data_IF_331293990553
#
_entry.id   IF_331293990553
#
_cell.length_a   1.000
_cell.length_b   1.000
_cell.length_c   1.000
_cell.angle_alpha   90.00
_cell.angle_beta   90.00
_cell.angle_gamma   90.00
#
_symmetry.space_group_name_H-M   'P 1'
#
loop_
_entity.id
_entity.type
_entity.pdbx_description
1 polymer ?
#
# COMPACT_ATOMS: atom_id res chain seq x y z
N UNK A 1 28.54 22.17 6.16
CA UNK A 1 28.69 23.11 4.96
C UNK A 1 27.81 24.14 5.90
N UNK A 2 26.38 23.89 6.77
CA UNK A 2 26.04 24.99 7.27
C UNK A 2 26.88 25.80 7.78
N UNK A 3 27.81 25.44 8.74
CA UNK A 3 28.48 27.05 8.99
C UNK A 3 29.22 27.82 8.09
N UNK A 4 29.53 27.08 7.11
CA UNK A 4 29.62 27.93 5.93
C UNK A 4 28.63 28.84 5.09
N UNK A 5 27.54 28.18 5.02
CA UNK A 5 26.35 28.77 4.38
C UNK A 5 25.97 30.22 6.05
N UNK A 6 26.35 30.15 7.04
CA UNK A 6 26.18 30.96 7.71
C UNK A 6 27.14 32.34 7.56
N UNK A 7 28.34 32.00 7.33
CA UNK A 7 29.75 32.76 6.90
C UNK A 7 29.32 33.23 5.74
N UNK A 8 28.92 32.72 4.67
CA UNK A 8 28.63 33.30 3.35
C UNK A 8 27.53 33.98 2.95
N UNK A 9 26.51 34.04 4.33
CA UNK A 9 25.50 35.10 4.43
C UNK A 9 25.75 36.25 4.80
N UNK A 10 26.81 36.20 6.16
CA UNK A 10 27.61 37.17 7.01
C UNK A 10 28.54 38.12 6.05
N UNK A 11 28.37 37.58 4.83
CA UNK A 11 29.21 38.44 3.68
C UNK A 11 30.63 38.13 3.47
N UNK A 12 30.81 36.94 3.62
CA UNK A 12 32.21 35.97 3.59
C UNK A 12 32.26 35.62 2.30
N UNK A 13 32.55 36.07 1.21
CA UNK A 13 33.13 35.39 -0.57
C UNK A 13 34.01 34.64 -0.51
N UNK A 14 34.89 34.13 0.31
CA UNK A 14 35.36 32.95 0.72
C UNK A 14 34.83 31.44 0.68
N UNK A 15 33.84 31.67 1.72
CA UNK A 15 33.16 30.37 2.35
C UNK A 15 32.52 30.02 0.67
N UNK A 16 32.51 28.72 0.66
CA UNK A 16 31.68 27.62 -0.16
C UNK A 16 30.57 26.86 0.33
N UNK A 17 29.00 27.22 0.74
CA UNK A 17 28.37 26.57 0.86
C UNK A 17 27.96 24.92 0.20
N UNK A 18 27.70 25.48 -1.39
CA UNK A 18 27.31 24.70 -2.20
C UNK A 18 29.02 23.62 -2.37
N UNK A 19 28.85 22.34 -1.76
CA UNK A 19 29.70 21.22 -2.04
C UNK A 19 29.61 20.51 -3.04
N UNK A 20 28.30 20.08 -3.71
CA UNK A 20 28.38 19.40 -4.75
C UNK A 20 26.93 19.66 -5.28
N UNK A 21 27.08 19.22 -6.90
CA UNK A 21 26.24 19.17 -7.77
C UNK A 21 25.76 17.73 -8.45
N UNK A 22 24.31 17.50 -8.96
CA UNK A 22 24.16 16.39 -9.19
C UNK A 22 23.17 16.24 -10.30
N UNK A 23 22.98 15.90 -11.71
CA UNK A 23 22.10 16.07 -12.44
C UNK A 23 21.28 15.07 -12.10
N UNK A 24 19.96 14.99 -11.90
CA UNK A 24 18.71 14.69 -11.86
C UNK A 24 17.50 14.00 -12.99
N UNK A 25 17.15 12.94 -13.46
CA UNK A 25 16.40 12.67 -14.57
C UNK A 25 14.68 12.28 -14.09
N UNK A 26 14.17 13.76 -14.48
CA UNK A 26 13.93 14.90 -14.95
C UNK A 26 13.04 15.87 -14.05
N UNK A 27 13.66 17.21 -13.92
CA UNK A 27 12.34 17.88 -13.43
C UNK A 27 11.93 17.44 -11.68
N UNK A 28 13.24 17.62 -10.48
CA UNK A 28 12.92 17.22 -9.38
C UNK A 28 11.88 18.09 -8.80
N UNK A 29 11.02 17.55 -8.03
CA UNK A 29 10.07 18.04 -6.95
C UNK A 29 10.59 17.82 -5.92
N UNK A 30 10.14 17.33 -4.90
CA UNK A 30 10.45 17.13 -3.43
C UNK A 30 12.17 16.04 -3.52
N UNK A 31 12.53 16.60 -2.40
CA UNK A 31 13.85 14.95 -2.11
C UNK A 31 13.84 14.65 -0.34
N UNK A 32 14.01 13.35 -0.46
CA UNK A 32 14.34 12.71 1.00
C UNK A 32 15.33 12.30 1.44
N UNK A 33 15.80 12.56 2.66
CA UNK A 33 16.72 11.68 3.27
C UNK A 33 16.63 10.71 3.94
N UNK A 34 17.37 9.77 4.17
CA UNK A 34 17.17 8.75 5.07
C UNK A 34 17.15 9.12 6.57
N UNK A 35 16.07 8.80 7.22
CA UNK A 35 15.44 9.89 8.98
C UNK A 35 15.82 10.91 8.21
N UNK A 36 15.25 11.45 7.20
CA UNK A 36 15.75 13.00 7.94
C UNK A 36 14.41 14.32 8.16
N UNK A 37 13.62 13.44 8.59
CA UNK A 37 12.17 14.86 9.36
C UNK A 37 12.76 14.18 10.83
N UNK A 38 13.50 13.63 11.55
CA UNK A 38 13.84 13.44 12.37
C UNK A 38 15.36 13.65 12.66
N UNK A 39 15.54 13.54 14.44
CA UNK A 39 17.12 13.72 14.92
C UNK A 39 17.85 12.49 14.63
N UNK A 40 17.69 11.55 13.75
CA UNK A 40 18.04 10.28 14.19
C UNK A 40 18.87 10.16 12.29
N UNK A 41 18.61 11.27 11.57
CA UNK A 41 19.04 11.98 10.54
C UNK A 41 20.38 10.74 10.20
N UNK A 42 20.60 10.65 9.47
CA UNK A 42 21.97 8.92 9.10
C UNK A 42 22.90 9.81 8.19
N UNK A 43 22.48 10.68 6.84
CA UNK A 43 23.24 11.30 6.08
C UNK A 43 23.71 9.60 5.05
N UNK A 44 23.01 8.83 4.93
CA UNK A 44 23.15 7.54 3.70
C UNK A 44 22.68 7.60 2.69
N UNK A 45 21.21 8.04 2.55
CA UNK A 45 20.79 8.30 1.32
C UNK A 45 20.09 9.33 0.78
N UNK A 46 19.55 9.74 -0.18
CA UNK A 46 18.70 10.91 -0.82
C UNK A 46 17.83 10.25 -1.79
N UNK A 47 16.58 10.57 -1.58
CA UNK A 47 15.87 10.14 -2.65
C UNK A 47 15.24 11.25 -3.33
N UNK A 48 15.67 11.45 -4.33
CA UNK A 48 14.92 12.41 -6.22
C UNK A 48 13.91 12.11 -6.34
N UNK A 49 12.74 12.56 -6.21
CA UNK A 49 11.36 12.55 -6.79
C UNK A 49 11.35 13.78 -7.93
N UNK A 50 11.53 12.98 -9.22
CA UNK A 50 11.60 13.54 -10.63
C UNK A 50 10.52 12.87 -10.95
N UNK A 51 9.73 14.35 -11.78
CA UNK A 51 8.03 14.41 -12.54
C UNK A 51 8.27 14.08 -13.46
N UNK A 52 9.18 13.86 -14.68
CA UNK A 52 8.90 13.47 -15.45
C UNK A 52 10.55 12.41 -15.79
N UNK A 53 9.83 10.90 -16.71
CA UNK A 53 11.05 10.13 -16.91
C UNK A 53 11.55 10.06 -18.02
N UNK A 54 11.09 10.66 -19.27
CA UNK A 54 11.20 11.04 -20.81
C UNK A 54 12.22 9.52 -20.89
N UNK A 55 13.52 9.67 -21.14
CA UNK A 55 14.40 8.51 -21.85
C UNK A 55 15.15 7.30 -20.74
N UNK A 56 14.51 7.74 -19.65
CA UNK A 56 15.18 6.99 -18.85
C UNK A 56 14.50 5.42 -18.66
N UNK A 57 13.43 5.33 -19.26
CA UNK A 57 12.83 3.73 -19.77
C UNK A 57 12.85 3.33 -20.57
N UNK A 58 12.27 2.27 -20.93
CA UNK A 58 11.73 1.68 -22.22
C UNK A 58 10.16 2.53 -22.14
N UNK A 59 9.79 2.58 -24.01
CA UNK A 59 8.98 3.63 -24.05
C UNK A 59 7.08 2.93 -23.48
N UNK A 60 6.32 3.58 -22.94
CA UNK A 60 5.17 2.70 -22.40
C UNK A 60 3.70 3.77 -23.06
N UNK A 61 4.39 4.44 -24.28
CA UNK A 61 3.31 5.51 -25.19
C UNK A 61 2.86 7.03 -24.44
N UNK A 62 1.76 7.97 -24.35
CA UNK A 62 1.85 8.83 -24.20
C UNK A 62 2.23 9.02 -22.42
N UNK A 63 1.53 8.16 -21.70
CA UNK A 63 1.65 8.28 -20.56
C UNK A 63 2.91 7.44 -19.48
N UNK A 64 3.85 8.09 -19.19
CA UNK A 64 5.44 7.80 -18.86
C UNK A 64 5.00 7.94 -16.93
N UNK A 65 5.60 6.87 -16.60
CA UNK A 65 5.67 6.72 -15.25
C UNK A 65 6.49 7.84 -15.02
N UNK A 66 6.58 8.70 -13.48
CA UNK A 66 7.50 9.85 -12.99
C UNK A 66 8.96 9.18 -12.60
N UNK A 67 10.29 9.29 -12.34
CA UNK A 67 11.19 8.87 -11.39
C UNK A 67 11.72 9.24 -10.18
N UNK A 68 12.20 7.94 -9.64
CA UNK A 68 12.65 8.13 -7.88
C UNK A 68 14.30 7.75 -8.30
N UNK A 69 14.71 8.73 -8.17
CA UNK A 69 16.49 8.24 -8.05
C UNK A 69 16.52 8.21 -6.67
N UNK A 70 17.57 7.42 -6.66
CA UNK A 70 18.00 6.92 -4.98
C UNK A 70 19.90 7.32 -5.80
N UNK A 71 19.82 8.26 -4.26
CA UNK A 71 21.52 9.02 -4.41
C UNK A 71 22.41 8.27 -3.31
N UNK A 72 23.34 8.15 -3.29
CA UNK A 72 24.18 7.81 -2.12
C UNK A 72 24.62 9.12 -1.67
N UNK A 73 24.52 9.34 -0.80
CA UNK A 73 25.32 10.74 -0.09
C UNK A 73 26.07 10.30 1.10
N UNK A 74 26.74 9.28 1.96
CA UNK A 74 27.56 8.82 2.73
C UNK A 74 28.88 9.56 2.92
N UNK A 75 29.06 9.70 1.24
CA UNK A 75 30.76 10.41 1.31
C UNK A 75 31.17 11.98 0.80
N UNK A 76 32.15 12.25 0.39
CA UNK A 76 31.66 13.95 0.28
C UNK A 76 31.08 14.22 -1.32
N UNK A 77 30.72 13.21 -1.94
CA UNK A 77 30.27 13.36 -3.33
C UNK A 77 29.13 12.90 -3.56
N UNK A 78 27.86 13.07 -3.84
CA UNK A 78 26.64 12.37 -4.47
C UNK A 78 26.77 11.42 -5.40
N UNK A 79 26.24 10.22 -5.29
CA UNK A 79 26.22 9.64 -6.51
C UNK A 79 25.28 8.51 -6.77
N UNK A 80 24.35 8.95 -8.08
CA UNK A 80 23.02 8.35 -8.67
C UNK A 80 23.65 6.55 -8.29
N UNK A 81 22.21 6.23 -7.45
CA UNK A 81 23.11 4.85 -7.49
C UNK A 81 22.06 3.96 -8.29
N UNK A 82 20.88 4.34 -8.72
CA UNK A 82 19.14 3.65 -8.43
C UNK A 82 18.48 4.86 -9.54
N UNK A 83 17.68 4.14 -10.99
CA UNK A 83 16.68 4.94 -11.18
C UNK A 83 15.76 3.88 -11.08
N UNK A 84 14.22 4.64 -10.23
CA UNK A 84 12.95 3.45 -10.24
C UNK A 84 11.17 4.04 -10.93
N UNK A 85 11.30 3.04 -11.77
CA UNK A 85 9.66 3.72 -12.18
C UNK A 85 8.28 3.81 -11.52
N UNK A 86 7.90 4.90 -10.90
CA UNK A 86 6.99 4.90 -9.76
C UNK A 86 5.50 5.95 -10.51
N UNK A 87 4.88 5.13 -9.75
CA UNK A 87 3.35 5.63 -10.16
C UNK A 87 1.95 5.71 -9.09
N UNK A 88 1.01 6.71 -8.99
CA UNK A 88 0.67 7.80 -10.33
C UNK A 88 1.49 9.01 -9.34
N UNK A 89 2.55 9.38 -10.08
CA UNK A 89 3.42 10.94 -9.20
C UNK A 89 3.42 10.93 -7.67
N UNK A 90 4.04 10.03 -6.86
CA UNK A 90 4.65 10.56 -5.41
C UNK A 90 5.15 12.02 -5.43
N UNK A 91 4.63 12.25 -4.49
CA UNK A 91 4.76 13.87 -3.86
C UNK A 91 5.40 14.03 -2.72
N UNK A 92 5.25 12.68 -1.81
CA UNK A 92 6.49 13.20 -0.58
C UNK A 92 6.72 11.66 -0.40
N UNK A 93 7.63 11.40 0.49
CA UNK A 93 7.86 10.25 1.15
C UNK A 93 9.12 9.98 2.04
N UNK A 94 8.54 9.33 3.06
CA UNK A 94 9.83 9.37 4.33
C UNK A 94 11.05 7.86 4.80
N UNK A 95 11.88 7.73 4.54
CA UNK A 95 12.78 6.29 4.61
C UNK A 95 12.64 6.17 6.29
N UNK A 96 12.82 5.31 6.46
CA UNK A 96 12.96 4.42 8.33
C UNK A 96 13.24 3.42 8.22
N UNK A 97 14.08 3.54 9.13
CA UNK A 97 15.03 1.98 9.11
C UNK A 97 14.37 0.94 9.71
N UNK A 98 13.92 -0.46 8.95
CA UNK A 98 13.30 -1.62 9.20
C UNK A 98 13.14 -1.87 10.49
N UNK A 99 14.03 -1.39 11.38
CA UNK A 99 13.83 -2.19 12.73
C UNK A 99 12.91 -1.43 13.69
N UNK A 100 12.93 -0.22 13.20
CA UNK A 100 11.67 0.94 13.83
C UNK A 100 10.51 0.36 13.59
N UNK A 101 9.93 -0.43 12.45
CA UNK A 101 8.66 -0.99 12.15
C UNK A 101 8.64 -2.50 12.68
N UNK A 102 7.50 -3.01 13.23
CA UNK A 102 6.73 -4.42 13.72
C UNK A 102 5.52 -4.28 12.87
N UNK A 103 5.47 -5.40 12.08
CA UNK A 103 4.37 -5.55 11.25
C UNK A 103 3.51 -7.19 11.78
N UNK A 104 2.69 -7.58 11.66
CA UNK A 104 1.84 -8.62 11.88
C UNK A 104 1.93 -9.69 10.79
N UNK A 105 1.89 -10.46 11.14
CA UNK A 105 1.70 -11.71 9.81
C UNK A 105 0.39 -12.19 9.85
N UNK A 106 -0.08 -12.35 10.66
CA UNK A 106 -2.13 -12.47 10.59
C UNK A 106 -2.73 -12.08 11.39
N UNK A 107 -4.14 -11.61 11.40
CA UNK A 107 -4.47 -11.00 12.15
C UNK A 107 -4.76 -11.63 13.55
N UNK A 108 -5.94 -11.38 14.49
CA UNK A 108 -6.10 -11.71 15.52
C UNK A 108 -7.98 -11.77 15.01
N UNK A 109 -9.17 -13.16 15.11
CA UNK A 109 -9.92 -12.87 15.04
C UNK A 109 -10.34 -12.53 15.70
N UNK A 110 -10.26 -11.99 17.19
CA UNK A 110 -10.94 -11.52 18.17
C UNK A 110 -11.26 -10.25 18.23
N UNK A 111 -10.25 -9.63 16.83
CA UNK A 111 -10.30 -7.95 16.85
C UNK A 111 -11.51 -8.11 15.72
N UNK A 112 -12.06 -8.82 14.97
CA UNK A 112 -13.41 -9.06 14.71
C UNK A 112 -14.71 -9.21 14.76
N UNK A 113 -15.56 -8.57 15.66
CA UNK A 113 -16.60 -8.92 16.26
C UNK A 113 -18.00 -9.49 15.90
N UNK A 114 -18.21 -9.70 14.46
CA UNK A 114 -18.72 -10.84 13.44
C UNK A 114 -18.03 -11.57 12.43
N UNK A 115 -17.35 -12.10 13.10
CA UNK A 115 -16.32 -13.33 13.13
C UNK A 115 -17.11 -14.62 13.21
N UNK A 116 -17.06 -15.36 12.10
CA UNK A 116 -17.36 -16.87 11.81
C UNK A 116 -15.78 -17.44 12.17
N UNK A 117 -15.99 -18.33 13.16
CA UNK A 117 -14.76 -18.97 13.82
C UNK A 117 -14.91 -20.53 13.69
N UNK A 118 -16.10 -20.99 13.28
CA UNK A 118 -15.89 -22.61 13.02
C UNK A 118 -16.06 -22.41 11.77
N UNK A 119 -15.95 -23.21 10.32
CA UNK A 119 -17.11 -23.87 9.18
C UNK A 119 -18.31 -24.14 9.64
N UNK A 120 -18.30 -24.98 10.65
CA UNK A 120 -19.95 -25.54 10.94
C UNK A 120 -20.33 -24.11 11.07
N UNK A 121 -20.37 -23.35 11.80
CA UNK A 121 -21.34 -21.99 11.84
C UNK A 121 -21.38 -21.16 10.98
N UNK A 122 -21.19 -21.56 9.63
CA UNK A 122 -21.60 -21.14 8.35
C UNK A 122 -22.93 -21.28 8.18
N UNK A 123 -23.93 -20.20 7.56
CA UNK A 123 -25.24 -19.98 7.51
C UNK A 123 -26.05 -19.11 6.79
N UNK A 124 -27.04 -18.84 6.49
CA UNK A 124 -28.06 -17.90 6.40
C UNK A 124 -29.41 -17.62 7.11
N UNK A 125 -29.00 -16.82 7.35
CA UNK A 125 -30.11 -15.88 8.17
C UNK A 125 -30.87 -14.81 7.63
N UNK A 126 -32.15 -14.83 7.25
CA UNK A 126 -33.14 -14.01 7.16
C UNK A 126 -34.27 -13.38 7.63
N UNK A 127 -33.97 -12.19 8.12
CA UNK A 127 -35.28 -11.04 8.95
C UNK A 127 -35.57 -10.27 7.70
N UNK A 128 -36.93 -10.82 7.60
CA UNK A 128 -37.68 -10.20 5.93
C UNK A 128 -37.14 -9.86 4.65
N UNK A 129 -36.37 -9.14 4.07
CA UNK A 129 -35.99 -8.88 2.99
C UNK A 129 -34.07 -8.85 3.15
N UNK A 130 -33.76 -8.82 4.51
CA UNK A 130 -32.84 -8.62 5.29
C UNK A 130 -32.05 -10.08 4.97
N UNK A 131 -30.96 -10.68 4.05
CA UNK A 131 -30.91 -11.66 4.31
C UNK A 131 -28.44 -11.47 4.93
N UNK A 132 -28.43 -12.73 5.81
CA UNK A 132 -27.24 -12.46 5.85
C UNK A 132 -26.17 -13.77 6.04
N UNK A 133 -25.04 -14.07 5.01
CA UNK A 133 -24.81 -14.95 4.92
C UNK A 133 -23.45 -15.19 5.50
N UNK A 134 -23.60 -15.94 6.41
CA UNK A 134 -22.17 -15.89 7.24
C UNK A 134 -21.23 -17.35 6.83
N UNK A 135 -19.66 -17.02 6.69
CA UNK A 135 -18.85 -17.58 5.61
C UNK A 135 -17.96 -18.07 5.61
N UNK A 136 -17.34 -18.52 5.82
CA UNK A 136 -15.31 -19.32 6.20
C UNK A 136 -15.13 -19.49 4.80
N UNK A 137 -13.63 -18.96 4.93
CA UNK A 137 -13.22 -19.84 3.87
C UNK A 137 -11.94 -20.22 4.77
N UNK A 138 -11.28 -21.55 4.24
CA UNK A 138 -10.32 -22.46 4.59
C UNK A 138 -9.51 -22.52 3.43
N UNK A 139 -8.17 -22.48 2.39
CA UNK A 139 -7.94 -22.91 1.52
C UNK A 139 -7.86 -24.54 1.55
N UNK A 140 -9.09 -25.04 -0.16
CA UNK A 140 -9.16 -24.40 -1.39
C UNK A 140 -10.42 -23.68 -0.85
N UNK A 141 -11.22 -24.30 0.03
CA UNK A 141 -13.07 -23.94 -0.21
C UNK A 141 -13.45 -22.90 0.64
N UNK A 142 -14.73 -22.35 0.43
CA UNK A 142 -16.03 -21.56 1.44
C UNK A 142 -16.52 -22.75 1.96
N UNK A 143 -16.83 -22.33 3.46
CA UNK A 143 -17.76 -23.08 3.98
C UNK A 143 -19.22 -23.62 4.05
N UNK A 144 -19.60 -22.60 2.85
CA UNK A 144 -20.84 -22.67 2.22
C UNK A 144 -20.32 -22.90 0.57
N UNK A 145 -21.09 -24.17 -0.71
CA UNK A 145 -20.94 -23.71 -1.61
C UNK A 145 -21.93 -23.27 -2.54
N UNK A 146 -23.18 -22.97 -2.09
CA UNK A 146 -24.33 -22.40 -2.28
C UNK A 146 -25.39 -21.70 -1.42
N UNK A 147 -25.74 -20.25 -1.50
CA UNK A 147 -27.38 -20.02 -1.07
C UNK A 147 -28.03 -19.58 -1.73
N UNK A 148 -29.07 -19.27 -1.48
CA UNK A 148 -30.50 -19.07 -2.37
C UNK A 148 -30.99 -17.70 -1.73
N UNK A 149 -31.19 -16.69 -2.27
CA UNK A 149 -31.97 -15.32 -1.86
C UNK A 149 -32.78 -14.93 -3.13
N UNK A 150 -33.71 -14.22 -2.66
CA UNK A 150 -34.90 -13.35 -3.81
C UNK A 150 -33.83 -12.44 -4.45
N UNK A 151 -34.68 -12.09 -5.35
CA UNK A 151 -34.92 -10.73 -6.35
C UNK A 151 -35.21 -9.34 -4.97
N UNK A 152 -34.32 -8.51 -5.30
CA UNK A 152 -34.96 -7.62 -3.96
C UNK A 152 -34.06 -7.76 -2.71
N UNK A 153 -34.03 -8.66 -2.45
CA UNK A 153 -32.94 -8.99 -0.98
C UNK A 153 -32.14 -7.96 -0.58
N UNK A 154 -31.87 -7.47 0.33
CA UNK A 154 -30.53 -6.84 0.92
C UNK A 154 -29.83 -7.69 1.56
N UNK A 155 -28.39 -8.05 0.54
CA UNK A 155 -27.68 -9.18 1.21
C UNK A 155 -26.59 -8.35 1.54
N UNK A 156 -26.17 -9.11 2.91
CA UNK A 156 -24.91 -8.99 3.55
C UNK A 156 -24.17 -10.09 3.57
N UNK A 157 -22.72 -10.10 3.17
CA UNK A 157 -21.66 -11.46 3.23
C UNK A 157 -21.04 -11.03 4.28
N UNK A 158 -20.60 -11.84 5.58
CA UNK A 158 -19.83 -11.71 6.57
C UNK A 158 -19.10 -12.91 6.20
N UNK A 159 -17.44 -12.23 5.77
CA UNK A 159 -16.82 -13.41 5.66
C UNK A 159 -15.38 -13.35 6.05
N UNK A 160 -15.29 -14.86 6.94
CA UNK A 160 -14.05 -15.08 7.58
C UNK A 160 -13.17 -15.75 7.10
N UNK A 161 -11.66 -15.35 6.91
CA UNK A 161 -11.12 -16.45 6.49
C UNK A 161 -10.29 -17.16 7.61
N UNK A 162 -10.54 -18.70 8.12
CA UNK A 162 -10.02 -19.37 8.74
C UNK A 162 -8.69 -19.55 9.28
N UNK A 163 -7.66 -19.46 8.04
CA UNK A 163 -6.22 -19.98 7.61
C UNK A 163 -5.13 -19.21 8.85
N UNK A 164 -4.56 -19.84 9.23
CA UNK A 164 -3.71 -19.09 10.33
C UNK A 164 -1.68 -19.09 9.53
N UNK A 165 -1.84 -19.52 7.89
CA UNK A 165 -0.27 -19.41 7.73
C UNK A 165 -0.88 -17.50 7.09
N UNK A 166 0.68 -17.03 7.23
CA UNK A 166 1.36 -15.91 6.58
C UNK A 166 1.33 -16.15 5.26
N UNK A 167 0.71 -14.92 4.63
CA UNK A 167 0.35 -14.76 3.06
C UNK A 167 -0.91 -15.35 2.43
N UNK A 168 -1.45 -16.71 3.38
CA UNK A 168 -2.45 -17.35 2.80
C UNK A 168 -4.21 -16.48 2.81
N UNK A 169 -3.76 -15.48 2.11
CA UNK A 169 -4.86 -14.50 1.47
C UNK A 169 -6.02 -14.95 0.46
N UNK A 170 -7.29 -14.65 1.05
CA UNK A 170 -8.15 -15.14 -0.32
C UNK A 170 -9.27 -13.94 -0.44
N UNK A 171 -9.79 -14.05 -1.25
CA UNK A 171 -10.41 -13.32 -1.89
C UNK A 171 -12.13 -13.79 -1.97
N UNK A 172 -13.09 -13.03 -2.21
CA UNK A 172 -14.50 -13.13 -2.46
C UNK A 172 -14.75 -12.55 -3.87
N UNK A 173 -15.77 -12.69 -5.02
CA UNK A 173 -16.23 -11.58 -5.91
C UNK A 173 -17.51 -12.28 -6.40
N UNK A 174 -18.20 -11.50 -6.70
CA UNK A 174 -19.88 -11.82 -7.08
C UNK A 174 -19.73 -11.20 -8.44
N UNK A 175 -19.64 -12.05 -9.60
CA UNK A 175 -19.85 -11.80 -11.10
C UNK A 175 -21.06 -10.25 -11.56
N UNK A 176 -21.01 -9.77 -12.04
CA UNK A 176 -22.00 -9.10 -12.15
C UNK A 176 -22.23 -8.09 -11.30
N UNK A 177 -22.06 -8.06 -9.83
CA UNK A 177 -22.86 -7.20 -8.93
C UNK A 177 -21.65 -6.12 -8.90
N UNK A 178 -19.84 -6.29 -9.17
CA UNK A 178 -19.31 -5.25 -9.08
C UNK A 178 -18.43 -5.34 -7.90
N UNK A 179 -18.52 -6.70 -7.44
CA UNK A 179 -18.54 -6.80 -5.96
C UNK A 179 -16.95 -8.13 -5.48
N UNK A 180 -15.56 -7.36 -5.31
CA UNK A 180 -14.67 -7.89 -4.71
C UNK A 180 -14.02 -7.43 -3.98
N UNK A 181 -13.53 -8.17 -3.13
CA UNK A 181 -12.55 -7.94 -1.87
C UNK A 181 -11.57 -9.14 -1.45
N UNK A 182 -10.35 -8.84 -0.45
CA UNK A 182 -9.57 -9.64 -0.13
C UNK A 182 -10.16 -10.13 1.55
N UNK A 183 -9.46 -10.89 2.00
CA UNK A 183 -9.84 -11.31 3.01
C UNK A 183 -8.57 -11.84 3.63
N UNK A 184 -7.64 -11.60 4.65
CA UNK A 184 -6.16 -12.01 4.83
C UNK A 184 -6.59 -13.10 6.21
N UNK A 185 -5.59 -14.24 6.23
CA UNK A 185 -5.89 -15.15 7.31
C UNK A 185 -6.08 -14.34 8.81
N UNK A 186 -7.38 -14.96 9.51
CA UNK A 186 -7.84 -14.49 10.40
C UNK A 186 -8.53 -13.30 10.15
N UNK A 187 -8.83 -12.75 8.78
CA UNK A 187 -9.52 -11.56 8.60
C UNK A 187 -10.50 -11.87 8.74
N UNK A 188 -11.75 -10.85 9.09
CA UNK A 188 -12.87 -10.87 8.57
C UNK A 188 -13.30 -9.30 7.97
N UNK A 189 -14.50 -9.41 6.87
CA UNK A 189 -14.43 -8.58 5.95
C UNK A 189 -16.09 -8.84 5.39
N UNK A 190 -16.76 -8.12 5.70
CA UNK A 190 -18.59 -7.74 5.12
C UNK A 190 -18.76 -6.96 3.81
N UNK A 191 -19.74 -7.38 3.03
CA UNK A 191 -20.19 -6.41 2.43
C UNK A 191 -21.79 -6.77 2.10
N UNK A 192 -22.24 -5.54 1.86
CA UNK A 192 -24.15 -6.00 1.68
C UNK A 192 -24.41 -4.82 0.28
N UNK A 193 -25.37 -5.76 -0.57
CA UNK A 193 -25.71 -5.23 -1.57
C UNK A 193 -27.12 -5.73 -1.52
N UNK A 194 -27.82 -4.82 -2.67
CA UNK A 194 -28.99 -5.71 -3.21
C UNK A 194 -29.20 -6.80 -4.31
N UNK A 195 -29.57 -7.85 -4.14
CA UNK A 195 -29.75 -8.67 -5.00
C UNK A 195 -30.91 -8.37 -6.29
N UNK A 196 -30.65 -7.77 -7.13
CA UNK A 196 -31.35 -7.01 -8.10
C UNK A 196 -31.62 -7.90 -9.43
N UNK A 197 -31.07 -8.86 -9.65
CA UNK A 197 -30.37 -9.45 -10.82
C UNK A 197 -31.05 -10.99 -10.41
N UNK A 198 -32.32 -12.29 -11.18
CA UNK A 198 -32.06 -13.10 -11.10
C UNK A 198 -31.10 -13.75 -11.63
N UNK A 199 -31.25 -15.20 -11.53
CA UNK A 199 -30.55 -16.15 -11.86
C UNK A 199 -29.03 -16.50 -11.27
N UNK A 200 -28.21 -17.64 -12.38
CA UNK A 200 -27.19 -17.83 -10.52
C UNK A 200 -26.16 -16.98 -11.45
#
# INVERSE_FOLDING_TARGET
NVEAAIKSYAGDKTAKPVVDRLDVMYQPGHGFTSMGETKDADGKYFLSDNKFSKDRFLPVGPLHPETAQLIDISGDKMKLVADHSVWSEPHDSIIIPRNLIRTRQVYDINEFPNAVKDAKDCRVERKGKKVTVYLTSQAPTFGLREWTVKRGDEVTIILTNLDKVEDLTHGLAIPKYDINFIVNPQETKSVTFIADKPGV
#
